data_IF_043359560589
#
_entry.id   IF_043359560589
#
_cell.length_a   1.000
_cell.length_b   1.000
_cell.length_c   1.000
_cell.angle_alpha   90.00
_cell.angle_beta   90.00
_cell.angle_gamma   90.00
#
_symmetry.space_group_name_H-M   'P 1'
#
loop_
_entity.id
_entity.type
_entity.pdbx_description
1 polymer ?
#
# COMPACT_ATOMS: atom_id res chain seq x y z
N UNK A 1 -64.44 33.28 -9.51
CA UNK A 1 -64.15 32.41 -8.22
C UNK A 1 -62.81 32.97 -7.49
N UNK A 2 -63.08 33.04 -6.61
CA UNK A 2 -61.97 34.29 -5.43
C UNK A 2 -60.55 33.39 -5.86
N UNK A 3 -59.81 34.64 -5.66
CA UNK A 3 -58.46 34.11 -5.94
C UNK A 3 -57.72 33.15 -4.61
N UNK A 4 -58.47 33.93 -3.86
CA UNK A 4 -58.22 32.75 -2.12
C UNK A 4 -58.92 31.37 -2.11
N UNK A 5 -60.00 31.39 -2.98
CA UNK A 5 -60.56 29.68 -3.21
C UNK A 5 -59.28 28.72 -3.85
N UNK A 6 -58.34 29.65 -4.88
CA UNK A 6 -57.53 29.05 -5.72
C UNK A 6 -56.39 28.33 -4.94
N UNK A 7 -56.08 29.19 -3.69
CA UNK A 7 -54.35 29.55 -3.36
C UNK A 7 -54.59 28.35 -2.18
N UNK A 8 -56.20 28.78 -1.34
CA UNK A 8 -56.11 27.53 -0.46
C UNK A 8 -56.62 25.45 -1.02
N UNK A 9 -57.30 25.73 -2.20
CA UNK A 9 -56.90 24.49 -2.92
C UNK A 9 -55.72 24.04 -3.28
N UNK A 10 -54.80 24.78 -3.62
CA UNK A 10 -53.56 24.38 -4.10
C UNK A 10 -52.66 23.41 -2.85
N UNK A 11 -52.81 24.44 -1.68
CA UNK A 11 -52.45 24.03 -0.37
C UNK A 11 -53.02 22.56 0.09
N UNK A 12 -53.82 22.34 -0.28
CA UNK A 12 -54.33 21.08 -0.05
C UNK A 12 -54.37 19.90 -1.03
N UNK A 13 -53.56 20.31 -1.73
CA UNK A 13 -53.10 19.54 -2.51
C UNK A 13 -52.36 18.40 -2.43
N UNK A 14 -52.89 16.98 -1.90
CA UNK A 14 -51.47 15.95 -1.75
C UNK A 14 -51.45 15.17 -2.55
N UNK A 15 -51.30 15.63 -4.05
CA UNK A 15 -50.51 14.90 -4.91
C UNK A 15 -49.21 14.98 -5.48
N UNK A 16 -48.44 16.19 -4.37
CA UNK A 16 -47.27 16.49 -4.38
C UNK A 16 -46.56 15.35 -3.07
N UNK A 17 -47.60 14.97 -2.01
CA UNK A 17 -47.16 14.56 -0.78
C UNK A 17 -46.03 13.38 -0.92
N UNK A 18 -46.58 12.42 -1.63
CA UNK A 18 -45.46 11.38 -1.75
C UNK A 18 -44.72 11.10 -2.21
N UNK A 19 -44.28 11.99 -3.31
CA UNK A 19 -42.85 12.75 -4.20
C UNK A 19 -42.17 12.87 -2.99
N UNK A 20 -42.28 14.18 -1.82
CA UNK A 20 -41.67 14.07 -1.49
C UNK A 20 -41.69 13.34 -0.40
N UNK A 21 -42.06 12.32 0.37
CA UNK A 21 -41.79 11.35 1.28
C UNK A 21 -40.85 10.35 0.69
N UNK A 22 -40.85 10.37 -0.50
CA UNK A 22 -39.74 9.33 -0.91
C UNK A 22 -39.09 9.79 -1.63
N UNK A 23 -38.47 11.15 -1.68
CA UNK A 23 -37.44 12.35 -1.88
C UNK A 23 -36.58 12.41 -0.69
N UNK A 24 -37.43 12.43 0.20
CA UNK A 24 -36.61 12.74 1.55
C UNK A 24 -36.15 11.06 2.23
N UNK A 25 -37.03 10.31 2.02
CA UNK A 25 -36.45 9.02 2.47
C UNK A 25 -35.24 7.99 2.02
N UNK A 26 -35.30 8.96 0.66
CA UNK A 26 -34.00 8.15 -0.05
C UNK A 26 -32.83 8.86 -0.38
N UNK A 27 -33.13 10.55 0.18
CA UNK A 27 -31.57 11.34 0.73
C UNK A 27 -31.23 11.35 2.16
N UNK A 28 -32.47 10.36 2.91
CA UNK A 28 -32.02 10.21 4.35
C UNK A 28 -30.95 9.14 4.43
N UNK A 29 -31.54 7.86 3.34
CA UNK A 29 -30.43 6.88 3.56
C UNK A 29 -29.29 7.08 2.82
N UNK A 30 -29.52 7.83 1.60
CA UNK A 30 -28.11 8.31 1.21
C UNK A 30 -26.85 8.96 1.49
N UNK A 31 -27.33 9.79 2.32
CA UNK A 31 -26.36 10.74 3.64
C UNK A 31 -25.77 9.88 4.79
N UNK A 32 -26.64 8.34 5.02
CA UNK A 32 -26.13 7.96 6.04
C UNK A 32 -24.98 6.57 5.39
N UNK A 33 -25.50 6.33 4.67
CA UNK A 33 -24.37 5.74 3.46
C UNK A 33 -23.44 6.53 3.25
N UNK A 34 -23.28 7.38 2.95
CA UNK A 34 -21.84 8.44 2.67
C UNK A 34 -21.16 8.69 3.92
N UNK A 35 -22.01 8.98 4.95
CA UNK A 35 -21.48 8.89 6.55
C UNK A 35 -20.51 7.87 6.44
N UNK A 36 -21.41 6.83 6.18
CA UNK A 36 -20.33 5.26 6.79
C UNK A 36 -19.35 5.04 6.08
N UNK A 37 -19.20 5.41 4.79
CA UNK A 37 -18.32 5.19 4.32
C UNK A 37 -17.18 6.13 3.96
N UNK A 38 -17.16 7.35 4.52
CA UNK A 38 -15.94 8.07 4.93
C UNK A 38 -15.51 7.69 6.35
N UNK A 39 -16.44 7.44 7.15
CA UNK A 39 -16.11 6.87 8.58
C UNK A 39 -15.14 5.43 8.37
N UNK A 40 -15.45 4.70 7.70
CA UNK A 40 -15.09 3.05 7.31
C UNK A 40 -13.83 2.98 6.09
N UNK A 41 -13.88 3.93 5.39
CA UNK A 41 -13.37 3.89 3.99
C UNK A 41 -11.70 3.99 4.66
N UNK A 42 -10.85 4.72 5.48
CA UNK A 42 -9.67 5.25 6.34
C UNK A 42 -9.83 3.37 6.70
N UNK A 43 -10.35 2.96 7.68
CA UNK A 43 -10.07 1.89 8.53
C UNK A 43 -10.04 0.50 7.27
N UNK A 44 -10.79 0.65 6.53
CA UNK A 44 -10.74 -0.71 5.61
C UNK A 44 -9.36 -0.62 4.72
N UNK A 45 -8.85 1.01 4.55
CA UNK A 45 -7.59 1.00 4.11
C UNK A 45 -6.57 0.19 4.65
N UNK A 46 -6.59 0.71 5.77
CA UNK A 46 -5.76 0.46 7.17
C UNK A 46 -5.45 -0.73 7.36
N UNK A 47 -6.66 -2.08 7.07
CA UNK A 47 -6.82 -3.12 7.51
C UNK A 47 -6.03 -4.25 6.57
N UNK A 48 -6.39 -3.32 5.22
CA UNK A 48 -5.69 -3.69 3.65
C UNK A 48 -4.16 -3.48 3.45
N UNK A 49 -4.19 -2.18 4.18
CA UNK A 49 -1.97 -1.83 4.20
C UNK A 49 -1.75 -2.52 5.19
N UNK A 50 -2.21 -2.94 6.41
CA UNK A 50 -1.54 -3.94 7.41
C UNK A 50 -1.42 -5.31 6.84
N UNK A 51 -2.39 -5.99 5.91
CA UNK A 51 -2.29 -7.04 5.62
C UNK A 51 -1.16 -7.67 4.51
N UNK A 52 -1.05 -6.30 3.67
CA UNK A 52 -0.56 -6.07 2.75
C UNK A 52 1.25 -6.11 3.11
N UNK A 53 1.37 -5.26 4.09
CA UNK A 53 2.85 -5.21 4.99
C UNK A 53 3.20 -6.75 5.76
N UNK A 54 2.09 -7.74 6.06
CA UNK A 54 2.42 -8.63 6.53
C UNK A 54 3.00 -9.85 5.80
N UNK A 55 2.55 -9.36 4.20
CA UNK A 55 2.34 -10.46 3.45
C UNK A 55 4.08 -10.39 3.12
N UNK A 56 5.25 -11.58 2.72
CA UNK A 56 5.93 -11.89 2.17
C UNK A 56 5.95 -11.27 0.73
N UNK A 57 6.24 -9.83 0.30
CA UNK A 57 6.33 -9.56 -1.23
C UNK A 57 5.70 -7.91 -1.06
N UNK A 58 5.60 -7.83 0.31
CA UNK A 58 4.91 -5.92 0.51
C UNK A 58 6.20 -4.73 0.25
N UNK A 59 7.41 -5.26 -0.02
CA UNK A 59 8.20 -4.31 -0.31
C UNK A 59 9.13 -4.37 -1.29
N UNK A 60 9.22 -3.52 -2.29
CA UNK A 60 10.45 -3.68 -3.52
C UNK A 60 11.69 -3.86 -4.09
N UNK A 61 11.86 -4.29 -2.75
CA UNK A 61 13.20 -4.74 -2.38
C UNK A 61 12.89 -6.66 -2.12
N UNK A 62 11.53 -7.12 -2.00
CA UNK A 62 10.88 -8.92 -1.76
C UNK A 62 10.36 -8.50 -3.07
N UNK A 63 10.37 -8.16 -4.52
CA UNK A 63 10.44 -8.49 -5.48
C UNK A 63 10.65 -8.87 -6.76
N UNK A 64 12.42 -8.49 -6.23
CA UNK A 64 13.19 -8.47 -6.94
C UNK A 64 13.11 -10.26 -7.50
N UNK A 65 13.97 -10.44 -8.88
CA UNK A 65 14.64 -11.85 -9.00
C UNK A 65 15.07 -12.30 -7.27
N UNK A 66 15.16 -13.68 -6.63
CA UNK A 66 15.74 -14.10 -6.22
C UNK A 66 17.23 -13.94 -6.36
N UNK A 67 18.16 -13.22 -6.06
CA UNK A 67 19.16 -13.13 -6.59
C UNK A 67 20.14 -13.77 -5.40
N UNK A 68 20.92 -15.21 -5.92
CA UNK A 68 21.39 -15.48 -4.89
C UNK A 68 22.72 -14.50 -4.29
N UNK A 69 22.87 -14.40 -3.04
CA UNK A 69 23.88 -13.75 -2.13
C UNK A 69 25.14 -13.89 -3.13
N UNK A 70 26.01 -13.08 -3.87
CA UNK A 70 26.95 -13.42 -4.99
C UNK A 70 28.42 -13.37 -3.53
N UNK A 71 29.16 -14.85 -3.26
CA UNK A 71 30.09 -14.53 -2.61
C UNK A 71 30.95 -13.24 -2.38
N UNK A 72 31.05 -13.27 -3.90
CA UNK A 72 32.26 -12.45 -4.26
C UNK A 72 31.10 -11.02 -4.73
N UNK A 73 31.65 -10.15 -5.24
CA UNK A 73 30.92 -8.80 -5.81
C UNK A 73 31.41 -9.14 -6.95
N UNK A 74 30.46 -8.94 -8.07
CA UNK A 74 30.72 -8.92 -8.96
C UNK A 74 30.17 -8.24 -10.35
N UNK A 75 30.50 -7.04 -11.16
CA UNK A 75 30.39 -5.92 -12.45
C UNK A 75 30.01 -7.08 -13.09
N UNK A 76 29.30 -6.52 -14.47
CA UNK A 76 28.89 -6.47 -15.94
C UNK A 76 29.21 -5.95 -16.62
N UNK A 77 29.57 -6.34 -17.96
CA UNK A 77 29.85 -5.35 -19.10
C UNK A 77 28.61 -5.12 -20.13
N UNK A 78 28.73 -4.28 -20.99
CA UNK A 78 27.56 -3.77 -21.97
C UNK A 78 27.04 -5.45 -22.64
N UNK A 79 27.90 -5.91 -22.61
CA UNK A 79 27.59 -7.32 -23.03
C UNK A 79 27.44 -8.52 -22.37
N UNK A 80 26.96 -8.10 -21.39
CA UNK A 80 26.66 -9.21 -20.16
C UNK A 80 27.73 -10.11 -19.92
N UNK A 81 28.81 -10.05 -20.25
CA UNK A 81 29.52 -10.50 -18.92
C UNK A 81 30.54 -10.01 -18.16
N UNK A 82 30.42 -11.38 -17.29
CA UNK A 82 30.97 -10.81 -15.62
C UNK A 82 32.11 -10.77 -15.37
N UNK A 83 32.32 -9.94 -14.57
CA UNK A 83 33.73 -9.62 -13.78
C UNK A 83 33.89 -9.79 -12.34
N UNK A 84 34.91 -9.74 -12.03
CA UNK A 84 35.00 -9.76 -10.02
C UNK A 84 35.15 -8.64 -9.82
N UNK A 85 34.02 -7.77 -9.14
CA UNK A 85 34.98 -6.27 -8.58
C UNK A 85 35.59 -5.94 -7.71
N UNK A 86 36.60 -5.91 -8.20
CA UNK A 86 37.44 -5.87 -7.41
C UNK A 86 38.34 -4.82 -6.66
N UNK A 87 37.37 -3.75 -6.82
CA UNK A 87 37.32 -2.29 -6.44
C UNK A 87 36.57 -2.38 -5.02
N UNK A 88 35.26 -3.10 -5.01
CA UNK A 88 34.37 -3.59 -4.25
C UNK A 88 33.99 -4.57 -4.15
N UNK A 89 35.01 -5.81 -3.68
CA UNK A 89 34.64 -7.27 -3.59
C UNK A 89 33.75 -7.29 -2.74
N UNK A 90 32.65 -6.69 -1.25
CA UNK A 90 32.06 -6.95 -0.53
C UNK A 90 32.77 -8.12 0.47
N UNK A 91 32.19 -8.37 1.29
CA UNK A 91 32.28 -9.63 2.59
C UNK A 91 31.37 -10.18 2.42
N UNK A 92 32.30 -11.89 2.65
CA UNK A 92 31.15 -12.83 2.69
C UNK A 92 29.93 -12.76 4.19
N UNK A 93 30.58 -11.59 5.10
CA UNK A 93 29.20 -11.75 6.50
C UNK A 93 28.16 -11.02 5.48
N UNK A 94 28.13 -9.50 5.06
CA UNK A 94 27.73 -8.70 4.54
C UNK A 94 26.92 -9.25 3.78
N UNK A 95 27.16 -10.63 2.72
CA UNK A 95 26.89 -10.98 1.30
C UNK A 95 25.96 -12.71 1.70
N UNK A 96 25.62 -12.67 2.58
CA UNK A 96 25.75 -13.96 3.33
C UNK A 96 25.06 -13.89 4.46
N UNK A 97 24.94 -12.43 5.00
CA UNK A 97 24.01 -12.46 6.09
C UNK A 97 24.65 -13.15 7.68
N UNK A 98 25.75 -13.67 7.46
CA UNK A 98 26.26 -14.39 8.54
C UNK A 98 27.32 -14.12 9.43
N UNK A 99 26.88 -13.51 10.63
CA UNK A 99 27.59 -12.75 11.66
C UNK A 99 28.91 -12.87 12.19
N UNK A 100 30.07 -12.31 12.23
CA UNK A 100 30.78 -12.73 12.69
C UNK A 100 32.35 -13.88 12.08
N UNK A 101 31.59 -14.51 11.10
CA UNK A 101 32.53 -15.18 10.18
C UNK A 101 33.90 -14.20 9.72
N UNK A 102 34.17 -13.47 9.69
CA UNK A 102 34.88 -12.42 9.15
C UNK A 102 35.96 -12.45 10.17
N UNK A 103 36.17 -12.61 11.38
CA UNK A 103 37.06 -13.01 12.61
C UNK A 103 37.46 -14.36 12.47
N UNK A 104 36.87 -15.24 11.46
CA UNK A 104 37.47 -16.92 11.03
C UNK A 104 38.49 -16.83 9.70
N UNK A 105 38.62 -15.64 9.27
CA UNK A 105 39.50 -15.19 8.71
C UNK A 105 40.54 -14.97 8.71
N UNK A 106 42.19 -15.61 8.90
CA UNK A 106 42.65 -15.12 9.25
C UNK A 106 43.94 -14.15 7.99
N UNK A 107 43.91 -12.88 7.88
CA UNK A 107 44.69 -12.26 6.92
C UNK A 107 46.35 -12.24 7.15
N UNK A 108 46.69 -12.44 6.27
CA UNK A 108 48.22 -12.31 6.69
C UNK A 108 48.99 -11.24 7.32
N UNK A 109 48.49 -10.26 7.93
CA UNK A 109 48.79 -8.92 8.33
C UNK A 109 48.21 -9.46 9.83
N UNK A 110 47.33 -10.72 10.41
CA UNK A 110 46.97 -10.85 11.56
C UNK A 110 48.17 -12.35 12.04
N UNK A 111 48.87 -12.43 11.06
CA UNK A 111 50.10 -13.32 11.51
C UNK A 111 51.36 -12.73 11.52
N UNK A 112 51.33 -11.29 11.85
CA UNK A 112 52.35 -10.62 12.06
C UNK A 112 52.79 -11.00 13.44
N UNK A 113 53.93 -11.00 13.94
CA UNK A 113 54.35 -10.69 15.10
C UNK A 113 54.16 -9.78 16.10
#
# INVERSE_FOLDING_TARGET
MSLAKKIRRSLNNKRGQGLVEYGILIGGVALVCLAAVSILGHKCNDLCATVAAALPCAHDDDIGPIVSGKLVNTTQDTNGVVYLDATTPGSIEDNMGIPGVASLVVEAADLAP
#
